data_IF_543181055095
#
_entry.id   IF_543181055095
#
_cell.length_a   1.000
_cell.length_b   1.000
_cell.length_c   1.000
_cell.angle_alpha   90.00
_cell.angle_beta   90.00
_cell.angle_gamma   90.00
#
_symmetry.space_group_name_H-M   'P 1'
#
loop_
_entity.id
_entity.type
_entity.pdbx_description
1 polymer ?
#
# COMPACT_ATOMS: atom_id res chain seq x y z
N UNK A 1 50.11 -27.70 27.36
CA UNK A 1 50.90 -27.35 27.98
C UNK A 1 52.09 -26.17 27.66
N UNK A 2 52.69 -25.36 28.57
CA UNK A 2 52.18 -24.29 29.46
C UNK A 2 52.60 -22.75 29.66
N UNK A 3 52.09 -22.60 30.50
CA UNK A 3 52.32 -21.31 30.98
C UNK A 3 52.61 -19.88 30.40
N UNK A 4 52.39 -18.87 30.89
CA UNK A 4 52.37 -18.20 32.63
C UNK A 4 51.69 -16.66 32.38
N UNK A 5 51.16 -16.39 33.24
CA UNK A 5 50.81 -14.87 33.74
C UNK A 5 52.00 -14.57 34.43
N UNK A 6 52.15 -13.38 35.51
CA UNK A 6 51.86 -12.77 35.85
C UNK A 6 51.97 -11.18 35.81
N UNK A 7 50.33 -10.60 36.91
CA UNK A 7 50.51 -9.25 38.02
C UNK A 7 51.10 -8.01 37.63
N UNK A 8 51.07 -6.97 37.87
CA UNK A 8 50.40 -6.58 39.07
C UNK A 8 49.97 -4.53 39.05
N UNK A 9 49.01 -4.43 39.71
CA UNK A 9 49.05 -3.56 40.83
C UNK A 9 49.40 -2.22 40.48
N UNK A 10 48.67 -0.63 41.01
CA UNK A 10 48.56 -0.32 41.57
C UNK A 10 47.40 0.98 41.74
N UNK A 11 46.87 1.11 42.25
CA UNK A 11 46.65 2.54 43.07
C UNK A 11 46.86 3.77 42.87
N UNK A 12 45.86 4.82 42.31
CA UNK A 12 44.84 5.27 43.30
C UNK A 12 44.25 6.43 43.27
N UNK A 13 43.01 7.04 43.39
CA UNK A 13 42.83 8.46 44.43
C UNK A 13 41.74 8.65 43.92
N UNK A 14 40.78 8.69 45.22
CA UNK A 14 39.57 9.47 45.60
C UNK A 14 39.40 10.81 45.13
N UNK A 15 38.07 11.16 45.18
CA UNK A 15 37.45 12.55 45.39
C UNK A 15 36.81 13.30 44.90
N UNK A 16 35.69 13.47 44.50
CA UNK A 16 34.53 14.08 45.10
C UNK A 16 33.33 14.59 44.98
N UNK A 17 32.28 14.42 45.28
CA UNK A 17 31.11 14.79 45.46
C UNK A 17 30.40 16.39 45.09
N UNK A 18 29.54 16.66 44.24
CA UNK A 18 28.41 17.43 44.51
C UNK A 18 27.43 17.89 43.95
N UNK A 19 26.86 17.02 44.53
CA UNK A 19 25.17 17.47 44.23
C UNK A 19 24.62 18.55 44.42
N UNK A 20 23.97 19.55 43.54
CA UNK A 20 23.69 20.36 43.55
C UNK A 20 21.99 20.59 43.36
N UNK A 21 20.94 20.13 44.29
CA UNK A 21 20.00 20.77 44.38
C UNK A 21 19.42 22.30 43.78
N UNK A 22 18.35 21.92 42.95
CA UNK A 22 17.96 23.51 42.86
C UNK A 22 16.19 23.40 43.27
N UNK A 23 16.10 23.75 44.26
CA UNK A 23 14.01 23.59 44.60
C UNK A 23 14.47 25.39 44.73
N UNK A 24 13.64 25.91 43.53
CA UNK A 24 12.52 27.16 43.63
C UNK A 24 11.19 27.34 44.28
N UNK A 25 10.91 27.31 45.28
CA UNK A 25 9.87 27.69 45.93
C UNK A 25 9.40 29.40 45.39
N UNK A 26 8.33 29.13 44.32
CA UNK A 26 7.35 30.28 44.22
C UNK A 26 6.37 30.79 45.51
N UNK A 27 7.13 32.14 46.47
CA UNK A 27 5.67 31.89 46.88
C UNK A 27 4.68 33.05 46.11
N UNK A 28 3.71 32.95 46.83
CA UNK A 28 2.53 33.95 46.35
C UNK A 28 2.16 34.91 47.16
N UNK A 29 2.46 36.31 47.05
CA UNK A 29 2.23 37.59 47.77
C UNK A 29 0.23 37.49 47.20
N UNK A 30 -0.46 36.72 48.51
CA UNK A 30 -1.88 37.34 48.69
C UNK A 30 -1.79 39.22 48.57
N UNK A 31 -2.16 39.99 47.60
CA UNK A 31 -2.56 41.20 47.58
C UNK A 31 -4.38 40.91 47.78
N UNK A 32 -5.27 41.80 48.98
CA UNK A 32 -6.47 41.86 49.22
C UNK A 32 -6.67 42.94 48.41
N UNK A 33 -7.71 42.77 47.09
CA UNK A 33 -8.06 44.30 46.79
C UNK A 33 -9.55 42.96 46.01
N UNK A 34 -10.60 43.34 46.91
CA UNK A 34 -12.08 43.06 46.50
C UNK A 34 -12.37 44.05 45.16
N UNK A 35 -12.65 43.25 44.32
CA UNK A 35 -13.52 44.04 43.37
C UNK A 35 -13.28 43.51 41.72
N UNK A 36 -13.96 42.00 41.39
CA UNK A 36 -13.82 41.56 40.24
C UNK A 36 -14.15 39.89 40.33
N UNK A 37 -15.63 40.25 40.52
CA UNK A 37 -17.00 38.72 40.10
C UNK A 37 -16.51 38.60 38.82
N UNK A 38 -15.80 37.44 38.39
CA UNK A 38 -15.20 36.62 37.20
C UNK A 38 -16.24 35.59 36.85
N UNK A 39 -17.38 35.65 35.99
CA UNK A 39 -18.20 34.66 36.08
C UNK A 39 -17.30 33.58 35.24
N UNK A 40 -17.90 32.44 36.11
CA UNK A 40 -16.84 30.85 35.48
C UNK A 40 -17.73 30.52 34.85
N UNK A 41 -17.83 30.71 33.36
CA UNK A 41 -18.13 30.07 32.35
C UNK A 41 -17.80 28.48 32.41
N UNK A 42 -18.79 26.96 32.39
CA UNK A 42 -18.78 26.05 32.43
C UNK A 42 -17.99 26.09 31.13
N UNK A 43 -16.69 25.53 31.53
CA UNK A 43 -16.00 25.03 30.17
C UNK A 43 -16.15 23.23 30.16
N UNK A 44 -16.76 22.41 28.80
CA UNK A 44 -16.72 21.24 29.40
C UNK A 44 -15.72 20.63 29.21
N UNK A 45 -15.22 20.17 30.38
CA UNK A 45 -14.09 18.99 30.59
C UNK A 45 -14.26 18.20 29.06
N UNK A 46 -13.72 18.20 28.37
CA UNK A 46 -12.84 16.96 27.22
C UNK A 46 -12.28 16.14 27.96
N UNK A 47 -12.75 15.02 28.07
CA UNK A 47 -11.97 13.83 28.95
C UNK A 47 -10.36 13.58 28.39
N UNK A 48 -9.85 14.18 27.13
CA UNK A 48 -8.56 14.01 26.65
C UNK A 48 -7.67 14.74 26.93
N UNK A 49 -7.51 16.01 27.49
CA UNK A 49 -6.61 16.93 27.80
C UNK A 49 -5.60 16.52 28.86
N UNK A 50 -4.62 15.13 28.30
CA UNK A 50 -3.14 14.88 29.25
C UNK A 50 -2.44 16.40 28.71
N UNK A 51 -1.75 16.68 29.52
CA UNK A 51 -0.44 17.46 29.53
C UNK A 51 0.45 16.92 28.12
N UNK A 52 0.78 18.14 27.62
CA UNK A 52 1.43 17.36 26.61
C UNK A 52 2.86 16.63 26.55
N UNK A 53 3.31 16.72 27.78
CA UNK A 53 5.04 16.26 28.38
C UNK A 53 5.39 14.65 28.74
N UNK A 54 3.88 14.41 29.24
CA UNK A 54 4.20 13.24 29.74
C UNK A 54 4.04 12.21 29.02
N UNK A 55 3.94 12.39 27.42
CA UNK A 55 4.07 11.21 26.08
C UNK A 55 5.40 10.98 25.21
N UNK A 56 6.58 11.41 25.87
CA UNK A 56 7.73 10.90 25.75
C UNK A 56 8.28 9.66 25.57
N UNK A 57 7.61 9.17 26.70
CA UNK A 57 8.33 7.96 27.41
C UNK A 57 7.17 6.25 27.22
N UNK A 58 6.43 7.11 26.89
CA UNK A 58 4.95 5.49 27.42
C UNK A 58 5.38 4.73 25.72
N UNK A 59 4.94 3.40 25.67
CA UNK A 59 4.68 2.75 24.38
C UNK A 59 3.13 3.37 23.92
N UNK A 60 2.96 3.41 22.88
CA UNK A 60 1.87 4.03 22.12
C UNK A 60 0.95 2.53 21.88
N UNK A 61 -0.60 2.72 22.20
CA UNK A 61 -0.98 1.57 21.94
C UNK A 61 -1.72 2.00 20.57
N UNK A 62 -1.59 0.68 19.65
CA UNK A 62 -2.05 0.68 17.93
C UNK A 62 -2.93 -0.17 17.61
N UNK A 63 -4.07 0.14 17.84
CA UNK A 63 -4.94 -0.83 16.88
C UNK A 63 -4.83 -0.52 15.26
N UNK A 64 -5.11 -2.10 14.88
CA UNK A 64 -4.94 -2.25 13.03
C UNK A 64 -5.89 -3.12 12.25
N UNK A 65 -7.04 -2.37 12.09
CA UNK A 65 -8.11 -3.19 11.61
C UNK A 65 -7.44 -4.31 9.99
N UNK A 66 -7.87 -5.75 10.81
CA UNK A 66 -6.74 -6.40 9.13
C UNK A 66 -8.45 -7.19 9.18
N UNK A 67 -9.80 -6.68 9.29
CA UNK A 67 -10.80 -7.34 8.41
C UNK A 67 -10.95 -7.93 6.99
N UNK A 68 -10.44 -6.69 6.36
CA UNK A 68 -10.08 -6.76 4.52
C UNK A 68 -8.95 -7.29 4.24
N UNK A 69 -8.33 -7.80 5.23
CA UNK A 69 -7.21 -8.70 4.58
C UNK A 69 -7.13 -9.49 3.46
N UNK A 70 -8.02 -10.04 3.35
CA UNK A 70 -8.35 -11.10 2.40
C UNK A 70 -8.72 -10.51 0.72
N UNK A 71 -8.86 -8.87 0.86
CA UNK A 71 -8.83 -8.58 -0.60
C UNK A 71 -7.76 -7.89 -1.12
N UNK A 72 -7.38 -8.64 -2.47
CA UNK A 72 -6.13 -8.33 -2.99
C UNK A 72 -5.32 -6.88 -2.24
N UNK A 73 -5.30 -6.25 -3.42
CA UNK A 73 -4.20 -4.92 -2.64
C UNK A 73 -4.32 -4.66 -1.57
N UNK A 74 -5.46 -4.44 -0.79
CA UNK A 74 -5.57 -3.87 0.44
C UNK A 74 -5.20 -5.17 1.71
N UNK A 75 -5.16 -6.53 1.18
CA UNK A 75 -4.77 -7.25 1.65
C UNK A 75 -2.69 -7.61 1.56
N UNK A 76 -2.77 -7.11 0.60
CA UNK A 76 -1.30 -6.98 0.08
C UNK A 76 -0.28 -6.06 1.21
N UNK A 77 -0.96 -4.76 0.89
CA UNK A 77 -0.81 -3.94 1.83
C UNK A 77 -0.38 -4.14 3.46
N UNK A 78 -1.92 -4.49 3.74
CA UNK A 78 -2.27 -4.94 5.33
C UNK A 78 -1.21 -5.75 5.83
N UNK A 79 -0.93 -6.54 5.13
CA UNK A 79 -0.17 -8.16 5.65
C UNK A 79 1.51 -7.63 5.37
N UNK A 80 2.06 -6.79 4.85
CA UNK A 80 3.72 -6.79 4.91
C UNK A 80 3.91 -4.95 5.32
N UNK A 81 2.36 -4.39 5.34
CA UNK A 81 3.22 -3.16 6.19
C UNK A 81 2.99 -3.62 7.97
N UNK A 82 2.36 -4.44 8.02
CA UNK A 82 1.91 -5.21 9.67
C UNK A 82 3.39 -6.16 10.00
N UNK A 83 4.01 -6.69 9.03
CA UNK A 83 5.32 -7.48 8.88
C UNK A 83 5.84 -6.61 9.05
N UNK A 84 6.51 -5.39 8.49
CA UNK A 84 7.65 -4.49 8.85
C UNK A 84 7.53 -3.68 9.55
N UNK A 85 6.57 -3.28 10.58
CA UNK A 85 6.36 -2.82 11.63
C UNK A 85 6.28 -3.82 12.76
N UNK A 86 6.35 -5.00 12.39
CA UNK A 86 7.22 -6.03 13.42
C UNK A 86 8.36 -5.93 13.19
N UNK A 87 8.83 -5.51 12.42
CA UNK A 87 10.79 -5.61 12.19
C UNK A 87 10.92 -4.40 12.71
N UNK A 88 10.56 -3.82 12.81
CA UNK A 88 11.01 -2.49 12.65
C UNK A 88 10.75 -1.94 14.58
N UNK A 89 9.58 -2.03 14.96
CA UNK A 89 9.20 -1.76 16.31
C UNK A 89 9.23 -2.81 17.43
N UNK A 90 9.48 -2.74 18.32
CA UNK A 90 9.75 -3.15 19.68
C UNK A 90 8.92 -2.40 20.92
N UNK A 91 8.62 -1.21 20.97
CA UNK A 91 8.17 -0.19 22.01
C UNK A 91 6.56 -0.28 21.94
N UNK A 92 5.98 0.22 20.82
CA UNK A 92 4.55 0.20 20.56
C UNK A 92 4.03 -1.26 21.13
N UNK A 93 2.47 -0.89 21.00
CA UNK A 93 1.41 -2.31 21.62
C UNK A 93 0.57 -2.23 20.52
N UNK A 94 0.42 -3.36 19.65
CA UNK A 94 -0.23 -3.53 18.54
C UNK A 94 -1.22 -4.49 18.54
N UNK A 95 -2.12 -4.01 18.44
CA UNK A 95 -3.73 -5.04 18.41
C UNK A 95 -4.53 -4.86 17.12
N UNK A 96 -4.28 -6.06 16.43
CA UNK A 96 -4.98 -6.81 15.33
C UNK A 96 -6.05 -7.35 15.34
N UNK A 97 -7.15 -6.53 14.90
CA UNK A 97 -8.55 -6.44 14.84
C UNK A 97 -9.11 -7.03 13.90
N UNK A 98 -9.38 -8.32 13.37
CA UNK A 98 -10.14 -9.22 12.59
C UNK A 98 -9.99 -10.48 12.89
N UNK A 99 -10.47 -11.84 12.38
CA UNK A 99 -10.53 -13.29 12.61
C UNK A 99 -8.49 -13.67 12.81
N UNK A 100 -8.39 -14.17 13.55
CA UNK A 100 -7.46 -14.87 13.79
C UNK A 100 -6.95 -15.84 12.90
N UNK A 101 -7.38 -16.67 12.10
CA UNK A 101 -6.76 -17.05 11.10
C UNK A 101 -5.98 -15.96 9.77
N UNK A 102 -6.23 -14.74 9.68
CA UNK A 102 -5.77 -13.48 9.03
C UNK A 102 -4.69 -13.27 9.46
N UNK A 103 -4.42 -13.33 10.96
CA UNK A 103 -3.19 -13.42 11.86
C UNK A 103 -2.18 -14.30 11.42
N UNK A 104 -2.75 -15.29 11.07
CA UNK A 104 -1.87 -16.62 11.12
C UNK A 104 -1.22 -16.40 9.49
N UNK A 105 -1.18 -15.85 8.50
CA UNK A 105 -1.71 -15.48 6.98
C UNK A 105 -0.17 -14.20 7.39
N UNK A 106 -0.42 -13.46 8.26
CA UNK A 106 0.92 -12.34 8.79
C UNK A 106 1.91 -13.34 8.78
N UNK A 107 2.18 -14.21 9.44
CA UNK A 107 3.20 -14.88 9.88
C UNK A 107 3.68 -14.56 11.54
N UNK A 108 4.65 -15.02 11.59
CA UNK A 108 5.36 -14.67 13.13
C UNK A 108 5.49 -13.10 12.78
N UNK A 109 5.15 -12.58 14.41
CA UNK A 109 5.35 -11.69 14.80
C UNK A 109 5.55 -11.51 16.39
N UNK A 110 6.19 -10.39 16.61
CA UNK A 110 6.65 -10.35 17.64
C UNK A 110 5.77 -9.95 19.09
N UNK A 111 6.19 -10.17 20.90
CA UNK A 111 5.79 -10.09 21.58
C UNK A 111 4.38 -9.19 21.53
N UNK A 112 5.05 -8.26 21.01
CA UNK A 112 3.98 -6.24 21.15
C UNK A 112 2.74 -6.77 20.31
N UNK A 113 2.69 -7.56 19.21
CA UNK A 113 1.66 -7.81 18.49
C UNK A 113 0.61 -8.96 19.14
N UNK A 114 -0.42 -8.57 19.49
CA UNK A 114 -1.56 -9.20 19.97
C UNK A 114 -3.30 -9.02 19.01
N UNK A 115 -3.19 -10.07 18.74
CA UNK A 115 -4.34 -10.71 18.26
C UNK A 115 -5.72 -10.25 19.06
N UNK A 116 -6.90 -9.75 18.55
CA UNK A 116 -8.00 -9.40 18.72
C UNK A 116 -9.28 -9.99 18.24
N UNK A 117 -10.29 -10.84 18.57
CA UNK A 117 -10.55 -11.60 17.49
C UNK A 117 -11.80 -10.81 17.32
N UNK A 118 -12.69 -10.27 15.54
CA UNK A 118 -13.56 -9.44 15.60
C UNK A 118 -14.05 -10.34 14.23
N UNK A 119 -14.93 -10.92 14.25
CA UNK A 119 -15.53 -12.07 12.94
C UNK A 119 -16.52 -10.94 11.94
N UNK A 120 -17.15 -10.30 12.71
CA UNK A 120 -18.38 -9.01 11.97
C UNK A 120 -17.48 -8.50 10.81
N UNK A 121 -17.97 -8.24 10.12
CA UNK A 121 -17.67 -7.88 8.52
C UNK A 121 -17.86 -6.17 9.37
N UNK A 122 -17.37 -5.43 8.24
CA UNK A 122 -17.01 -3.78 8.96
C UNK A 122 -18.34 -3.59 8.01
N UNK A 123 -18.64 -3.54 7.42
CA UNK A 123 -20.13 -3.04 6.43
C UNK A 123 -21.72 -3.06 7.48
N UNK A 124 -21.28 -3.93 8.41
CA UNK A 124 -22.81 -3.98 9.67
C UNK A 124 -22.70 -3.11 10.51
N UNK A 125 -23.95 -2.57 10.95
CA UNK A 125 -23.84 -2.00 12.31
C UNK A 125 -23.60 -2.59 13.59
N UNK A 126 -23.44 -3.89 13.07
CA UNK A 126 -23.10 -5.21 14.62
C UNK A 126 -21.63 -4.64 14.25
N UNK A 127 -21.11 -4.92 13.52
CA UNK A 127 -19.17 -5.29 13.50
C UNK A 127 -18.98 -3.63 13.55
N UNK A 128 -19.99 -2.74 13.04
CA UNK A 128 -19.18 -1.70 13.90
C UNK A 128 -19.52 -1.28 15.01
N UNK A 129 -20.35 -1.63 15.73
CA UNK A 129 -20.54 -1.16 17.68
C UNK A 129 -19.97 -2.50 18.20
N UNK A 130 -19.14 -3.81 17.92
CA UNK A 130 -18.41 -4.61 18.22
C UNK A 130 -16.98 -3.67 18.28
N UNK A 131 -16.37 -3.44 16.78
CA UNK A 131 -15.30 -2.46 16.88
C UNK A 131 -15.34 -1.23 17.55
N UNK A 132 -16.02 -1.00 17.98
CA UNK A 132 -16.04 0.72 18.40
C UNK A 132 -15.51 0.36 20.04
N UNK A 133 -16.78 -0.93 20.78
CA UNK A 133 -16.37 -1.45 22.03
C UNK A 133 -15.09 -2.26 22.44
N UNK A 134 -14.90 -3.25 21.58
CA UNK A 134 -13.17 -3.34 21.58
C UNK A 134 -12.32 -1.99 21.49
N UNK A 135 -12.08 -1.31 21.06
CA UNK A 135 -11.19 -0.27 20.93
C UNK A 135 -11.24 0.68 22.26
N UNK A 136 -12.37 0.79 22.80
CA UNK A 136 -12.82 1.52 24.44
C UNK A 136 -12.29 0.39 25.29
N UNK A 137 -12.44 -0.73 25.10
CA UNK A 137 -11.77 -2.12 26.30
C UNK A 137 -10.21 -1.66 26.00
N UNK A 138 -9.70 -1.71 25.00
CA UNK A 138 -8.41 -1.68 24.68
C UNK A 138 -7.41 -0.68 25.12
N UNK A 139 -8.62 0.94 24.71
CA UNK A 139 -7.93 2.14 25.53
C UNK A 139 -6.88 2.21 24.84
N UNK A 140 -6.81 2.14 23.26
CA UNK A 140 -6.07 2.41 22.14
C UNK A 140 -5.81 3.67 22.10
N UNK A 141 -4.58 4.23 21.99
CA UNK A 141 -4.55 5.46 21.59
C UNK A 141 -4.42 6.20 19.95
N UNK A 142 -4.77 5.04 19.38
CA UNK A 142 -4.59 5.54 17.90
C UNK A 142 -5.14 4.28 17.16
N UNK A 143 -6.13 3.86 16.19
CA UNK A 143 -6.55 3.05 15.54
C UNK A 143 -6.15 3.92 13.63
N UNK A 144 -5.80 2.11 12.75
CA UNK A 144 -5.86 2.36 12.00
C UNK A 144 -6.40 1.69 11.10
N UNK A 145 -7.39 2.41 9.93
CA UNK A 145 -7.76 1.28 9.22
C UNK A 145 -7.28 1.03 7.53
N UNK A 146 -6.41 0.43 6.86
CA UNK A 146 -5.67 0.09 5.80
C UNK A 146 -6.93 0.47 5.23
N UNK A 147 -7.95 0.96 4.77
CA UNK A 147 -8.96 0.83 3.72
C UNK A 147 -9.79 2.04 3.86
N UNK A 148 -10.45 2.68 2.62
CA UNK A 148 -11.64 3.84 2.73
C UNK A 148 -12.83 2.92 2.84
N UNK A 149 -13.63 2.89 4.19
CA UNK A 149 -14.60 2.76 4.09
C UNK A 149 -16.07 3.42 5.22
N UNK A 150 -17.22 2.98 5.48
CA UNK A 150 -17.76 3.90 5.78
C UNK A 150 -17.43 3.77 7.47
N UNK A 151 -17.11 4.88 8.16
CA UNK A 151 -16.84 4.49 9.80
C UNK A 151 -18.71 5.67 9.98
N UNK A 152 -19.25 5.06 10.84
CA UNK A 152 -20.21 5.70 11.56
C UNK A 152 -19.65 6.78 12.64
N UNK A 153 -19.96 7.56 13.08
CA UNK A 153 -19.89 9.54 13.49
C UNK A 153 -18.72 9.20 14.33
N UNK A 154 -18.80 8.44 14.97
CA UNK A 154 -16.95 8.83 16.48
C UNK A 154 -16.19 7.59 17.04
N UNK A 155 -15.48 6.63 16.19
CA UNK A 155 -14.23 6.32 17.12
C UNK A 155 -13.77 7.23 18.63
N UNK A 156 -14.10 5.53 19.33
CA UNK A 156 -13.52 6.66 20.81
C UNK A 156 -11.92 7.09 20.95
N UNK A 157 -11.49 6.65 19.40
CA UNK A 157 -10.03 7.22 19.61
C UNK A 157 -9.63 8.03 18.48
N UNK A 158 -8.34 8.95 18.15
CA UNK A 158 -7.94 9.44 16.64
C UNK A 158 -8.10 8.04 15.52
N UNK A 159 -7.85 8.36 14.86
CA UNK A 159 -7.96 7.38 13.52
C UNK A 159 -7.32 7.72 12.47
N UNK A 160 -6.19 7.07 11.56
CA UNK A 160 -5.82 7.16 10.53
C UNK A 160 -5.97 5.79 9.43
N UNK A 161 -6.20 6.57 8.21
CA UNK A 161 -6.74 5.62 7.17
C UNK A 161 -5.56 5.56 6.03
N UNK A 162 -5.60 4.53 5.45
CA UNK A 162 -4.89 4.51 4.05
C UNK A 162 -6.06 4.32 3.11
N UNK A 163 -5.92 4.77 2.14
CA UNK A 163 -6.71 5.32 0.61
C UNK A 163 -6.06 4.72 -0.55
N UNK A 164 -6.66 3.28 -0.87
CA UNK A 164 -5.36 2.44 -2.17
C UNK A 164 -6.19 3.31 -3.60
N UNK A 165 -7.21 3.95 -3.57
CA UNK A 165 -7.78 4.43 -4.55
C UNK A 165 -9.25 4.97 -4.58
N UNK A 166 -9.79 6.06 -5.18
CA UNK A 166 -10.89 6.92 -5.26
C UNK A 166 -11.89 6.49 -6.92
N UNK A 167 -11.49 5.10 -7.45
CA UNK A 167 -11.81 4.58 -8.65
C UNK A 167 -13.97 5.29 -8.42
N UNK A 168 -14.62 4.41 -6.84
CA UNK A 168 -15.60 4.21 -7.05
C UNK A 168 -16.63 5.64 -6.91
N UNK A 169 -15.60 6.69 -6.71
CA UNK A 169 -16.18 7.63 -6.79
C UNK A 169 -16.11 8.59 -8.31
N UNK A 170 -15.37 8.58 -8.88
CA UNK A 170 -14.72 8.53 -10.33
C UNK A 170 -16.18 8.19 -11.41
N UNK A 171 -16.57 6.72 -10.84
CA UNK A 171 -17.55 5.80 -11.91
C UNK A 171 -18.40 6.71 -11.71
N UNK A 172 -18.34 6.84 -13.39
CA UNK A 172 -20.09 7.58 -14.01
C UNK A 172 -21.01 6.00 -13.87
N UNK A 173 -20.94 5.16 -13.24
CA UNK A 173 -21.71 3.23 -13.10
C UNK A 173 -23.34 4.42 -13.43
N UNK A 174 -23.74 3.74 -14.67
CA UNK A 174 -25.75 4.40 -14.28
C UNK A 174 -26.19 3.63 -13.55
N UNK A 175 -25.52 2.27 -12.83
CA UNK A 175 -26.37 1.32 -11.88
C UNK A 175 -27.13 1.92 -10.87
N UNK A 176 -26.44 3.45 -10.14
CA UNK A 176 -26.57 3.83 -9.26
C UNK A 176 -27.53 5.61 -9.28
N UNK A 177 -28.57 5.66 -8.38
CA UNK A 177 -29.33 6.77 -8.47
C UNK A 177 -28.07 8.28 -8.29
N UNK A 178 -28.22 9.51 -8.78
CA UNK A 178 -27.40 10.60 -8.55
C UNK A 178 -27.53 11.01 -6.98
N UNK A 179 -28.94 10.75 -6.36
CA UNK A 179 -28.60 10.91 -4.67
C UNK A 179 -27.76 10.17 -4.16
N UNK A 180 -27.81 8.67 -4.46
CA UNK A 180 -26.77 7.68 -3.94
C UNK A 180 -25.59 7.76 -3.41
N UNK A 181 -24.87 8.23 -5.39
CA UNK A 181 -23.40 8.49 -5.57
C UNK A 181 -23.42 10.42 -4.70
N UNK A 182 -24.51 11.13 -4.27
CA UNK A 182 -23.70 12.45 -3.71
C UNK A 182 -23.83 11.96 -2.28
N UNK A 183 -24.46 11.25 -1.63
CA UNK A 183 -24.53 10.28 -0.41
C UNK A 183 -23.32 9.88 -0.11
N UNK A 184 -22.69 9.01 -1.08
CA UNK A 184 -21.56 8.31 -0.75
C UNK A 184 -20.13 9.35 -0.62
N UNK A 185 -20.81 10.09 -1.69
CA UNK A 185 -19.61 11.21 -1.61
C UNK A 185 -19.41 12.02 -0.41
N UNK A 186 -20.30 12.41 0.15
CA UNK A 186 -20.59 13.36 1.04
C UNK A 186 -19.86 12.32 2.46
N UNK A 187 -20.35 10.78 2.86
CA UNK A 187 -19.98 9.99 3.50
C UNK A 187 -18.03 9.88 3.74
N UNK A 188 -17.75 9.58 2.18
CA UNK A 188 -17.01 9.26 2.13
C UNK A 188 -15.71 11.02 3.01
N UNK A 189 -16.35 11.91 1.83
CA UNK A 189 -15.36 13.06 2.79
C UNK A 189 -15.17 13.71 3.97
N UNK A 190 -16.63 13.05 4.78
CA UNK A 190 -16.99 13.14 6.36
C UNK A 190 -15.60 12.45 6.94
N UNK A 191 -15.46 10.93 6.36
CA UNK A 191 -14.81 10.45 7.04
C UNK A 191 -13.33 10.23 6.65
N UNK A 192 -12.95 10.93 5.60
CA UNK A 192 -11.10 12.16 5.67
C UNK A 192 -11.09 13.06 6.25
N UNK A 193 -12.10 13.61 6.25
CA UNK A 193 -11.91 15.00 7.28
C UNK A 193 -11.90 14.25 8.59
N UNK A 194 -13.01 13.70 9.03
CA UNK A 194 -12.51 12.73 10.32
C UNK A 194 -10.76 12.38 11.05
N UNK A 195 -10.52 12.02 9.69
CA UNK A 195 -9.14 11.30 9.90
C UNK A 195 -8.24 11.74 10.67
N UNK A 196 -7.26 11.73 11.44
CA UNK A 196 -6.37 12.51 11.95
C UNK A 196 -4.90 12.68 10.99
N UNK A 197 -4.91 11.34 10.07
CA UNK A 197 -3.91 11.83 8.91
C UNK A 197 -4.74 10.68 8.02
N UNK A 198 -4.24 10.86 6.93
CA UNK A 198 -4.90 9.96 5.46
C UNK A 198 -3.46 9.75 4.84
N UNK A 199 -2.96 7.90 4.76
CA UNK A 199 -2.18 7.56 3.66
C UNK A 199 -2.51 7.14 2.86
N UNK A 200 -1.90 8.31 1.59
CA UNK A 200 -2.13 7.80 -0.21
C UNK A 200 -1.20 6.61 -0.67
N UNK A 201 -1.72 5.64 -1.42
CA UNK A 201 -0.45 4.62 -1.77
C UNK A 201 0.38 5.46 -3.14
N UNK A 202 0.21 6.57 -3.71
CA UNK A 202 0.46 7.56 -4.31
C UNK A 202 0.39 8.70 -4.52
N UNK A 203 1.42 9.59 -5.20
CA UNK A 203 1.31 10.73 -5.41
C UNK A 203 -0.21 11.36 -6.23
N UNK A 204 -0.26 9.99 -7.01
CA UNK A 204 -1.37 10.75 -7.64
C UNK A 204 -2.51 10.32 -7.27
N UNK A 205 -3.04 9.34 -6.13
CA UNK A 205 -3.46 9.09 -5.21
C UNK A 205 -3.89 10.28 -4.42
N UNK A 206 -2.93 10.60 -3.43
CA UNK A 206 -2.79 12.35 -3.21
C UNK A 206 -3.49 13.14 -3.46
N UNK A 207 -2.89 13.45 -5.04
CA UNK A 207 -3.93 14.65 -5.70
C UNK A 207 -5.01 14.43 -5.97
N UNK A 208 -5.19 13.20 -6.23
CA UNK A 208 -7.00 12.83 -6.35
C UNK A 208 -7.90 13.12 -4.92
N UNK A 209 -7.29 12.84 -3.51
CA UNK A 209 -7.98 13.12 -2.48
C UNK A 209 -8.21 14.57 -2.11
N UNK A 210 -6.90 14.88 -2.17
CA UNK A 210 -7.12 16.48 -1.95
C UNK A 210 -8.31 17.40 -3.27
N UNK A 211 -8.11 17.00 -4.48
CA UNK A 211 -8.85 17.58 -5.29
C UNK A 211 -10.06 17.23 -4.88
N UNK A 212 -10.50 16.24 -5.00
CA UNK A 212 -11.93 15.18 -5.09
C UNK A 212 -12.52 15.84 -3.52
N UNK A 213 -11.95 16.03 -2.60
CA UNK A 213 -12.86 16.26 -1.42
C UNK A 213 -12.85 17.30 -0.62
N UNK A 214 -11.68 17.82 -1.01
CA UNK A 214 -10.72 19.22 -0.56
C UNK A 214 -10.33 18.96 0.39
N UNK A 215 -9.73 17.72 0.72
CA UNK A 215 -8.67 17.41 1.65
C UNK A 215 -7.11 17.96 1.96
N UNK A 216 -7.29 18.68 2.93
CA UNK A 216 -5.31 19.54 3.23
C UNK A 216 -4.06 18.47 2.48
N UNK A 217 -3.58 19.16 2.28
CA UNK A 217 -2.39 18.47 1.78
C UNK A 217 -1.23 17.86 2.95
N UNK A 218 -1.33 18.92 4.00
CA UNK A 218 -0.82 18.67 5.07
C UNK A 218 -1.22 17.48 5.74
N UNK A 219 -2.48 17.00 5.82
CA UNK A 219 -3.32 15.71 6.70
C UNK A 219 -2.92 14.57 5.65
N UNK A 220 -2.12 14.62 4.41
CA UNK A 220 -2.49 13.21 3.49
C UNK A 220 -0.48 13.04 3.28
N UNK A 221 -0.47 12.04 4.19
CA UNK A 221 1.40 11.46 3.58
C UNK A 221 1.40 10.29 2.58
N UNK A 222 2.29 10.14 1.66
CA UNK A 222 2.55 9.51 0.88
C UNK A 222 3.33 8.12 1.45
N UNK A 223 2.07 7.09 0.82
CA UNK A 223 2.91 5.69 2.25
C UNK A 223 2.83 4.79 0.56
N UNK A 224 4.13 4.72 0.19
CA UNK A 224 4.09 3.83 -1.11
C UNK A 224 4.01 2.72 -1.14
N UNK A 225 3.55 1.73 -1.82
CA UNK A 225 3.43 0.32 -1.83
C UNK A 225 4.79 -0.19 -2.29
N UNK A 226 4.94 -1.46 -1.83
CA UNK A 226 5.96 -2.64 -2.43
C UNK A 226 5.72 -3.59 -2.66
N UNK A 227 6.42 -4.53 -3.37
CA UNK A 227 6.38 -5.95 -3.66
C UNK A 227 6.14 -6.80 -2.30
N UNK A 228 5.28 -7.83 -2.78
CA UNK A 228 5.57 -8.75 -2.09
C UNK A 228 6.58 -9.32 -1.08
N UNK A 229 7.12 -9.86 -0.05
CA UNK A 229 8.28 -10.08 -0.20
C UNK A 229 8.17 -12.14 -0.97
N UNK A 230 7.16 -12.43 -0.86
CA UNK A 230 6.64 -14.00 -1.66
C UNK A 230 7.22 -13.45 -3.24
N UNK A 231 7.41 -12.30 -3.60
CA UNK A 231 8.15 -12.24 -5.29
C UNK A 231 9.31 -12.37 -4.94
N UNK A 232 10.07 -11.87 -3.59
CA UNK A 232 11.63 -11.65 -3.19
C UNK A 232 12.62 -12.88 -3.62
N UNK A 233 11.62 -13.79 -3.63
CA UNK A 233 12.50 -15.34 -3.42
C UNK A 233 12.95 -15.90 -4.59
N UNK A 234 13.57 -14.99 -5.25
CA UNK A 234 15.34 -15.01 -6.67
C UNK A 234 13.90 -15.50 -7.82
N UNK A 235 15.05 -15.60 -8.89
CA UNK A 235 14.17 -16.29 -9.86
C UNK A 235 13.80 -18.15 -9.94
N UNK A 236 12.89 -18.44 -10.76
CA UNK A 236 12.68 -19.91 -10.80
C UNK A 236 14.02 -20.31 -11.65
N UNK A 237 14.02 -21.66 -10.69
CA UNK A 237 15.10 -22.83 -11.18
C UNK A 237 14.54 -23.25 -12.76
N UNK A 238 15.50 -23.88 -13.21
CA UNK A 238 14.84 -24.11 -14.91
C UNK A 238 14.20 -26.15 -14.34
N UNK A 239 13.92 -26.31 -13.44
CA UNK A 239 13.38 -27.42 -13.01
C UNK A 239 11.69 -26.21 -13.01
N UNK A 240 11.55 -25.80 -12.19
CA UNK A 240 10.44 -25.08 -11.73
C UNK A 240 10.17 -24.74 -12.95
N UNK A 241 10.99 -23.78 -13.83
CA UNK A 241 10.35 -23.54 -15.11
C UNK A 241 9.18 -24.86 -16.08
N UNK A 242 10.23 -25.94 -16.07
CA UNK A 242 10.34 -26.70 -17.00
C UNK A 242 8.57 -27.60 -16.49
N UNK A 243 8.28 -27.52 -14.53
CA UNK A 243 7.16 -28.31 -14.41
C UNK A 243 6.14 -26.97 -14.66
N UNK A 244 6.02 -25.91 -14.35
CA UNK A 244 5.09 -25.19 -14.80
C UNK A 244 5.01 -25.14 -16.38
N UNK A 245 5.84 -24.96 -17.33
CA UNK A 245 5.57 -25.33 -18.60
C UNK A 245 4.88 -26.43 -19.28
N UNK A 246 4.82 -27.54 -18.46
CA UNK A 246 4.18 -28.97 -18.68
C UNK A 246 2.87 -28.59 -18.00
N UNK A 247 2.74 -28.73 -16.70
CA UNK A 247 1.50 -28.15 -15.89
C UNK A 247 0.31 -27.68 -16.84
N UNK A 248 0.80 -26.15 -17.31
CA UNK A 248 0.18 -25.45 -18.08
C UNK A 248 0.08 -25.12 -19.57
N UNK A 249 0.98 -26.61 -19.87
CA UNK A 249 1.13 -26.37 -21.16
C UNK A 249 1.49 -25.58 -22.07
N UNK A 250 2.73 -24.49 -21.51
CA UNK A 250 3.40 -23.37 -22.19
C UNK A 250 4.63 -23.60 -22.71
N UNK A 251 4.28 -23.91 -23.51
CA UNK A 251 5.89 -24.56 -24.68
C UNK A 251 5.80 -23.55 -25.97
N UNK A 252 5.55 -21.96 -25.71
CA UNK A 252 5.72 -21.24 -26.64
C UNK A 252 5.99 -19.60 -26.19
N UNK A 253 6.43 -18.82 -27.03
CA UNK A 253 6.70 -17.59 -26.45
C UNK A 253 5.20 -16.53 -26.06
N UNK A 254 5.03 -15.84 -25.19
CA UNK A 254 4.20 -15.20 -24.80
C UNK A 254 3.62 -13.88 -23.90
N UNK A 255 2.84 -13.14 -24.00
CA UNK A 255 2.58 -12.38 -23.34
C UNK A 255 1.83 -12.64 -22.25
N UNK A 256 1.95 -11.98 -21.44
CA UNK A 256 1.55 -11.82 -20.05
C UNK A 256 0.96 -10.73 -19.82
N UNK A 257 -0.67 -10.89 -18.78
CA UNK A 257 -1.19 -9.94 -18.07
C UNK A 257 -1.81 -10.96 -16.75
N UNK A 258 -1.79 -10.01 -15.40
CA UNK A 258 -1.80 -10.46 -14.57
C UNK A 258 -2.77 -9.49 -13.36
N UNK A 259 -3.37 -9.98 -13.25
CA UNK A 259 -4.63 -9.10 -12.06
C UNK A 259 -6.10 -9.48 -12.38
N UNK A 260 -6.80 -8.30 -11.41
CA UNK A 260 -8.07 -8.74 -11.20
C UNK A 260 -8.65 -8.17 -12.83
N UNK A 261 -9.91 -9.10 -13.38
CA UNK A 261 -10.88 -8.54 -14.29
C UNK A 261 -11.65 -7.67 -14.23
N UNK A 262 -11.31 -6.37 -14.45
CA UNK A 262 -12.21 -5.83 -14.56
C UNK A 262 -12.58 -4.37 -15.34
N UNK A 263 -13.40 -3.39 -15.75
CA UNK A 263 -13.38 -2.59 -16.73
C UNK A 263 -12.11 -1.83 -16.87
N UNK A 264 -11.83 -0.88 -15.52
CA UNK A 264 -10.83 -0.39 -15.47
C UNK A 264 -9.26 -0.60 -16.02
N UNK A 265 -9.08 -2.14 -16.06
CA UNK A 265 -8.01 -3.26 -16.12
C UNK A 265 -7.64 -3.08 -17.68
N UNK A 266 -8.69 -2.79 -18.83
CA UNK A 266 -8.70 -3.07 -19.90
C UNK A 266 -8.41 -3.94 -21.33
N UNK A 267 -9.07 -4.79 -20.62
CA UNK A 267 -8.36 -6.13 -21.17
C UNK A 267 -9.06 -6.65 -22.34
N UNK A 268 -10.41 -5.72 -22.89
CA UNK A 268 -10.52 -5.49 -23.88
C UNK A 268 -9.69 -4.79 -25.31
N UNK A 269 -9.12 -3.97 -24.82
CA UNK A 269 -7.96 -2.81 -25.69
C UNK A 269 -6.50 -4.04 -25.83
N UNK A 270 -6.48 -4.76 -24.73
CA UNK A 270 -5.48 -5.55 -25.23
C UNK A 270 -5.32 -6.80 -25.54
N UNK A 271 -6.76 -7.52 -25.97
CA UNK A 271 -7.11 -8.21 -26.86
C UNK A 271 -6.86 -8.05 -28.13
N UNK A 272 -7.43 -6.71 -28.42
CA UNK A 272 -7.49 -6.17 -29.88
C UNK A 272 -6.39 -5.51 -29.85
N UNK A 273 -5.76 -5.42 -29.31
CA UNK A 273 -4.29 -4.95 -29.54
C UNK A 273 -3.26 -6.10 -29.64
N UNK A 274 -3.48 -6.91 -29.29
CA UNK A 274 -2.71 -8.60 -29.33
C UNK A 274 -3.38 -9.17 -30.76
N UNK A 275 -4.32 -9.30 -31.14
CA UNK A 275 -5.19 -9.15 -32.42
C UNK A 275 -4.24 -8.90 -34.01
N UNK A 276 -3.89 -6.97 -34.06
CA UNK A 276 -3.26 -6.32 -34.67
C UNK A 276 -1.98 -6.27 -34.70
N UNK A 277 -1.04 -7.16 -33.33
CA UNK A 277 0.40 -7.74 -33.23
C UNK A 277 0.54 -8.67 -33.87
N UNK A 278 -0.39 -9.82 -33.81
CA UNK A 278 -0.45 -11.26 -34.66
C UNK A 278 -0.52 -10.55 -36.22
N UNK A 279 -1.11 -10.15 -36.20
CA UNK A 279 -1.37 -9.56 -37.77
C UNK A 279 0.31 -9.08 -38.71
N UNK A 280 0.73 -8.11 -37.16
CA UNK A 280 2.42 -7.67 -38.12
C UNK A 280 3.56 -8.57 -38.03
N UNK A 281 3.36 -9.27 -36.79
CA UNK A 281 4.26 -10.57 -36.61
C UNK A 281 4.51 -11.40 -37.81
N UNK A 282 3.24 -12.17 -37.80
CA UNK A 282 2.62 -12.62 -39.50
C UNK A 282 3.38 -12.61 -40.68
N UNK A 283 3.19 -10.87 -40.95
CA UNK A 283 3.75 -10.56 -42.55
C UNK A 283 5.53 -10.42 -42.29
N UNK A 284 5.99 -10.42 -40.82
CA UNK A 284 7.30 -10.46 -40.70
C UNK A 284 7.56 -12.02 -40.27
N UNK A 285 7.06 -12.78 -40.81
CA UNK A 285 7.37 -14.34 -40.05
C UNK A 285 7.71 -14.16 -38.92
N UNK A 286 7.90 -13.89 -37.90
CA UNK A 286 8.03 -14.02 -36.63
C UNK A 286 7.35 -14.02 -35.16
N UNK A 287 7.82 -14.66 -34.54
CA UNK A 287 6.84 -15.52 -33.53
C UNK A 287 5.37 -16.13 -33.77
N UNK A 288 5.62 -17.15 -34.60
CA UNK A 288 4.46 -18.05 -35.13
C UNK A 288 3.39 -18.82 -34.20
N UNK A 289 4.07 -18.77 -33.03
CA UNK A 289 3.16 -19.32 -32.00
C UNK A 289 3.08 -18.51 -30.46
N UNK A 290 3.46 -17.32 -31.09
CA UNK A 290 3.27 -16.09 -29.68
C UNK A 290 1.45 -16.34 -29.21
N UNK A 291 1.33 -16.22 -27.96
CA UNK A 291 0.20 -16.45 -27.05
C UNK A 291 0.15 -15.29 -26.33
N UNK A 292 -1.25 -14.83 -25.96
CA UNK A 292 -1.58 -13.99 -24.76
C UNK A 292 -2.08 -14.68 -23.58
N UNK A 293 -1.40 -14.95 -22.42
CA UNK A 293 -1.56 -15.29 -21.54
C UNK A 293 -2.43 -14.31 -20.40
N UNK A 294 -3.66 -14.93 -19.88
CA UNK A 294 -4.58 -13.62 -18.89
C UNK A 294 -4.73 -14.70 -17.32
N UNK A 295 -3.96 -14.05 -16.52
CA UNK A 295 -4.24 -14.48 -15.17
C UNK A 295 -5.12 -13.55 -14.28
N UNK A 296 -5.58 -14.22 -13.74
CA UNK A 296 -6.90 -13.99 -13.28
C UNK A 296 -7.93 -14.58 -12.02
N UNK A 297 -9.28 -13.20 -12.56
CA UNK A 297 -10.40 -14.13 -12.23
C UNK A 297 -11.13 -15.18 -13.25
N UNK A 298 -12.01 -15.85 -12.80
CA UNK A 298 -12.94 -16.60 -13.97
C UNK A 298 -13.92 -15.82 -15.07
N UNK A 299 -12.98 -16.28 -15.78
CA UNK A 299 -13.93 -15.90 -17.40
C UNK A 299 -15.28 -15.70 -17.36
N UNK A 300 -15.50 -16.60 -16.85
CA UNK A 300 -17.39 -16.69 -16.66
C UNK A 300 -18.30 -15.91 -16.39
N UNK A 301 -17.87 -14.97 -15.50
CA UNK A 301 -18.22 -14.03 -14.88
C UNK A 301 -17.98 -12.67 -16.55
N UNK A 302 -17.18 -12.59 -17.57
CA UNK A 302 -16.98 -11.79 -18.11
C UNK A 302 -17.17 -12.01 -19.89
N UNK A 303 -18.33 -12.43 -19.89
CA UNK A 303 -18.75 -13.02 -21.55
C UNK A 303 -18.33 -11.38 -22.20
N UNK A 304 -17.82 -10.33 -22.20
CA UNK A 304 -17.74 -9.45 -23.30
C UNK A 304 -16.61 -9.74 -23.32
N UNK A 305 -15.26 -9.80 -23.02
CA UNK A 305 -14.05 -10.36 -22.76
C UNK A 305 -14.06 -11.67 -24.09
N UNK A 306 -14.98 -12.74 -23.79
CA UNK A 306 -15.11 -14.02 -24.70
C UNK A 306 -16.04 -13.50 -25.73
N UNK A 307 -16.99 -12.62 -26.06
CA UNK A 307 -16.71 -12.02 -27.38
C UNK A 307 -15.81 -11.54 -28.08
N UNK A 308 -15.17 -10.02 -27.15
CA UNK A 308 -13.69 -9.59 -28.08
C UNK A 308 -12.71 -11.08 -28.54
N UNK A 309 -12.36 -12.08 -28.04
CA UNK A 309 -11.49 -13.11 -28.46
C UNK A 309 -11.77 -13.34 -29.14
N UNK A 310 -13.39 -14.14 -29.96
CA UNK A 310 -14.22 -14.53 -30.86
C UNK A 310 -13.95 -13.36 -31.79
N UNK A 311 -14.56 -12.40 -31.94
CA UNK A 311 -14.57 -10.83 -32.73
C UNK A 311 -12.75 -10.73 -33.34
N UNK A 312 -12.41 -10.83 -32.26
CA UNK A 312 -10.85 -10.37 -32.85
C UNK A 312 -9.86 -11.53 -33.48
N UNK A 313 -10.51 -13.18 -33.56
CA UNK A 313 -9.97 -13.91 -34.13
C UNK A 313 -8.83 -14.79 -34.04
N UNK A 314 -8.70 -13.80 -32.00
CA UNK A 314 -7.57 -14.79 -31.58
C UNK A 314 -7.80 -16.12 -31.04
N UNK A 315 -9.06 -16.68 -30.61
CA UNK A 315 -9.57 -17.48 -29.84
C UNK A 315 -8.79 -18.74 -29.62
N UNK A 316 -7.74 -18.77 -30.54
CA UNK A 316 -6.93 -20.13 -30.44
C UNK A 316 -5.40 -19.41 -29.50
N UNK A 317 -5.04 -18.61 -29.88
CA UNK A 317 -3.70 -17.80 -28.86
C UNK A 317 -4.41 -17.55 -27.75
N UNK A 318 -5.45 -17.07 -27.35
CA UNK A 318 -5.63 -16.32 -25.45
C UNK A 318 -5.87 -16.94 -24.50
N UNK A 319 -5.34 -17.35 -23.88
CA UNK A 319 -5.49 -18.22 -22.65
C UNK A 319 -5.64 -18.16 -21.59
N UNK A 320 -7.00 -18.30 -20.99
CA UNK A 320 -7.29 -18.01 -19.76
C UNK A 320 -6.90 -19.11 -18.49
N UNK A 321 -6.12 -18.80 -17.43
CA UNK A 321 -5.85 -19.48 -16.59
C UNK A 321 -6.55 -19.02 -15.65
N UNK A 322 -7.67 -18.52 -15.12
CA UNK A 322 -8.21 -18.12 -13.72
C UNK A 322 -7.22 -17.71 -12.67
N UNK A 323 -7.32 -17.79 -11.54
CA UNK A 323 -6.51 -17.59 -10.24
C UNK A 323 -5.44 -18.55 -10.27
N UNK A 324 -4.06 -18.33 -10.03
CA UNK A 324 -2.76 -19.15 -9.93
C UNK A 324 -2.28 -18.76 -8.76
N UNK A 325 -1.68 -19.69 -8.06
CA UNK A 325 -0.90 -18.93 -6.46
C UNK A 325 0.25 -18.35 -6.65
N UNK A 326 1.10 -17.21 -5.83
CA UNK A 326 1.83 -16.57 -6.12
C UNK A 326 3.05 -17.34 -6.40
N UNK A 327 3.28 -18.39 -6.18
CA UNK A 327 4.55 -19.49 -6.19
C UNK A 327 4.44 -19.46 -7.39
N UNK A 328 3.59 -19.65 -8.49
CA UNK A 328 3.33 -19.67 -9.42
C UNK A 328 3.41 -18.73 -10.29
N UNK A 329 2.91 -17.89 -10.49
CA UNK A 329 2.46 -16.26 -10.70
C UNK A 329 4.20 -15.24 -10.71
N UNK A 330 4.71 -16.04 -9.82
CA UNK A 330 6.51 -15.44 -10.21
C UNK A 330 6.93 -16.25 -11.25
N UNK A 331 6.77 -17.13 -11.43
CA UNK A 331 7.25 -18.19 -12.45
C UNK A 331 6.94 -17.49 -14.09
N UNK A 332 5.36 -17.42 -13.89
CA UNK A 332 5.10 -16.68 -15.03
C UNK A 332 6.00 -15.46 -15.69
N UNK A 333 5.84 -14.81 -14.57
CA UNK A 333 6.95 -13.29 -14.36
C UNK A 333 8.40 -14.00 -15.22
N UNK A 334 8.83 -14.71 -14.80
CA UNK A 334 10.39 -15.14 -14.74
C UNK A 334 10.44 -15.54 -16.68
N UNK A 335 9.44 -16.33 -16.91
CA UNK A 335 9.21 -17.00 -18.43
C UNK A 335 8.59 -15.91 -19.46
N UNK A 336 8.10 -15.06 -19.16
CA UNK A 336 6.74 -14.11 -19.92
C UNK A 336 8.29 -12.92 -21.01
N UNK A 337 7.36 -12.78 -21.99
CA UNK A 337 8.39 -12.52 -23.11
C UNK A 337 7.80 -10.60 -22.84
N UNK A 338 6.80 -10.70 -22.49
CA UNK A 338 6.37 -8.67 -22.24
C UNK A 338 4.93 -9.06 -21.48
N UNK A 339 5.26 -8.13 -20.50
CA UNK A 339 4.27 -8.00 -19.37
C UNK A 339 3.30 -6.50 -19.50
N UNK A 340 2.01 -6.79 -20.18
CA UNK A 340 0.56 -6.07 -20.70
C UNK A 340 0.08 -5.55 -19.47
N UNK A 341 0.23 -4.29 -18.99
CA UNK A 341 -0.64 -3.51 -17.87
C UNK A 341 -1.27 -2.17 -18.38
N UNK A 342 -2.02 -2.48 -20.01
CA UNK A 342 -2.27 -0.74 -19.90
C UNK A 342 -3.69 -0.37 -19.46
N UNK A 343 -3.86 -0.56 -17.93
CA UNK A 343 -5.24 0.10 -18.09
C UNK A 343 -5.48 1.41 -17.26
N UNK A 344 -6.48 1.84 -17.58
CA UNK A 344 -7.12 3.39 -17.48
C UNK A 344 -6.37 3.19 -16.08
N UNK A 345 -6.90 3.51 -14.93
CA UNK A 345 -7.12 3.95 -13.66
C UNK A 345 -6.20 2.62 -12.61
N UNK A 346 -5.13 3.50 -12.25
CA UNK A 346 -4.66 2.50 -10.87
C UNK A 346 -4.35 3.50 -9.79
N UNK A 347 -4.46 3.18 -8.36
CA UNK A 347 -3.82 3.75 -7.15
C UNK A 347 -2.71 3.46 -7.30
N UNK A 348 -1.97 2.71 -7.22
CA UNK A 348 -0.67 1.88 -7.05
C UNK A 348 -0.17 1.41 -8.26
N UNK A 349 -0.36 -0.13 -8.59
CA UNK A 349 0.40 -0.55 -9.85
C UNK A 349 1.37 -1.72 -9.34
N UNK A 350 0.86 -2.62 -8.47
CA UNK A 350 1.90 -3.45 -7.92
C UNK A 350 2.12 -4.60 -9.32
N UNK A 351 1.35 -4.77 -9.96
CA UNK A 351 1.86 -6.01 -10.99
C UNK A 351 2.90 -5.61 -12.00
N UNK A 352 3.06 -4.41 -12.40
CA UNK A 352 4.02 -3.70 -13.02
C UNK A 352 5.52 -3.88 -12.44
N UNK A 353 5.72 -3.52 -10.66
CA UNK A 353 6.41 -3.36 -10.27
C UNK A 353 7.34 -5.28 -9.83
N UNK A 354 5.76 -6.25 -9.83
CA UNK A 354 6.33 -7.81 -9.87
C UNK A 354 6.83 -7.84 -11.16
N UNK A 355 6.56 -7.96 -11.83
CA UNK A 355 7.08 -8.17 -13.34
C UNK A 355 8.32 -7.71 -13.79
N UNK A 356 8.58 -6.38 -13.40
CA UNK A 356 9.86 -5.88 -13.23
C UNK A 356 11.02 -6.50 -12.33
N UNK A 357 10.66 -6.75 -10.73
CA UNK A 357 11.30 -7.61 -10.22
C UNK A 357 11.80 -9.50 -10.87
N UNK A 358 11.09 -9.52 -11.80
CA UNK A 358 11.32 -10.45 -12.36
C UNK A 358 12.04 -10.52 -13.99
N UNK A 359 12.29 -9.42 -13.82
CA UNK A 359 13.28 -9.07 -15.16
C UNK A 359 12.66 -9.29 -16.61
N UNK A 360 11.24 -9.35 -16.07
CA UNK A 360 9.91 -9.10 -17.17
C UNK A 360 9.50 -7.57 -17.86
N UNK A 361 10.17 -7.53 -19.30
CA UNK A 361 10.34 -6.07 -19.77
C UNK A 361 8.45 -5.44 -20.00
N UNK A 362 8.12 -4.43 -19.31
CA UNK A 362 6.53 -3.90 -19.37
C UNK A 362 6.35 -2.77 -20.03
N UNK A 363 5.03 -3.22 -20.48
CA UNK A 363 4.41 -2.21 -21.63
C UNK A 363 2.96 -1.38 -20.57
N UNK A 364 2.84 -0.39 -20.22
CA UNK A 364 1.96 -0.08 -19.24
C UNK A 364 1.94 1.74 -19.33
N UNK A 365 0.44 1.96 -18.93
CA UNK A 365 -0.32 3.02 -19.26
C UNK A 365 0.55 4.34 -18.88
N UNK A 366 0.58 5.55 -19.43
CA UNK A 366 0.78 6.86 -19.00
C UNK A 366 -0.13 7.93 -18.20
N UNK A 367 -0.99 6.96 -18.15
CA UNK A 367 -2.06 7.97 -16.86
C UNK A 367 -1.92 6.86 -15.39
N UNK A 368 -2.99 8.02 -14.72
CA UNK A 368 -2.77 7.76 -13.21
C UNK A 368 -1.34 7.14 -12.32
N UNK A 369 -1.58 6.37 -11.84
CA UNK A 369 -0.47 6.58 -10.16
C UNK A 369 0.74 5.44 -11.65
N UNK A 370 0.64 5.06 -13.06
CA UNK A 370 1.42 4.23 -13.68
C UNK A 370 2.76 4.73 -13.86
N UNK A 371 3.18 6.40 -14.29
CA UNK A 371 4.42 6.66 -14.75
C UNK A 371 5.29 6.59 -13.63
N UNK A 372 4.74 7.10 -12.79
CA UNK A 372 5.45 7.59 -11.01
C UNK A 372 5.92 6.00 -10.64
N UNK A 373 5.32 4.65 -10.54
CA UNK A 373 5.79 3.83 -10.06
C UNK A 373 6.87 2.74 -11.21
N UNK A 374 6.60 2.63 -12.43
CA UNK A 374 7.29 2.22 -13.39
C UNK A 374 8.59 3.63 -13.96
N UNK A 375 8.44 4.45 -13.59
CA UNK A 375 9.36 5.55 -13.93
C UNK A 375 9.87 5.07 -15.46
N UNK A 376 11.49 5.38 -15.63
CA UNK A 376 11.76 4.92 -17.39
C UNK A 376 11.98 3.48 -17.27
N UNK A 377 11.47 2.65 -16.60
CA UNK A 377 11.49 1.07 -16.82
C UNK A 377 10.40 0.25 -17.06
N UNK A 378 9.66 0.58 -17.98
CA UNK A 378 8.59 0.75 -18.98
C UNK A 378 8.46 1.53 -20.11
N UNK A 379 7.43 1.02 -21.26
CA UNK A 379 7.59 1.70 -22.35
C UNK A 379 5.67 2.23 -22.08
N UNK A 380 5.99 3.08 -21.54
CA UNK A 380 4.88 3.92 -21.45
C UNK A 380 3.50 4.32 -22.92
N UNK A 381 1.92 4.29 -22.47
CA UNK A 381 1.23 3.79 -23.49
C UNK A 381 -0.20 4.88 -23.14
N UNK A 382 -0.36 5.14 -24.40
CA UNK A 382 -1.70 5.52 -24.19
C UNK A 382 -2.84 4.45 -24.16
N UNK A 383 -3.36 4.32 -23.09
CA UNK A 383 -4.51 2.81 -22.75
C UNK A 383 -5.44 2.96 -23.39
N UNK A 384 -5.67 4.29 -24.54
CA UNK A 384 -7.43 3.90 -25.15
C UNK A 384 -6.49 3.85 -26.72
N UNK A 385 -5.64 4.01 -26.89
CA UNK A 385 -4.85 3.84 -28.07
C UNK A 385 -4.55 2.20 -28.33
N UNK A 386 -5.69 1.43 -28.92
CA UNK A 386 -5.05 -0.29 -29.01
C UNK A 386 -3.77 -0.31 -30.45
N UNK A 387 -3.64 0.65 -31.71
CA UNK A 387 -2.47 0.65 -32.08
C UNK A 387 -1.04 1.39 -30.96
N UNK A 388 -1.09 2.07 -30.56
CA UNK A 388 -0.25 2.66 -29.57
C UNK A 388 0.63 0.96 -28.70
N UNK A 389 -0.61 0.59 -27.74
CA UNK A 389 -0.42 -0.61 -27.20
C UNK A 389 0.19 -1.30 -28.05
N UNK A 390 -0.01 -2.31 -29.08
CA UNK A 390 0.13 -2.61 -30.82
C UNK A 390 1.74 -2.35 -30.61
N UNK A 391 1.89 -1.22 -31.09
CA UNK A 391 3.34 -0.64 -31.54
C UNK A 391 4.56 -1.21 -30.27
N UNK A 392 4.41 -1.06 -29.41
CA UNK A 392 5.15 -0.47 -27.77
C UNK A 392 5.56 -1.89 -27.53
N UNK A 393 4.05 -3.38 -27.49
CA UNK A 393 4.68 -4.49 -27.40
C UNK A 393 5.24 -4.98 -28.90
N UNK A 394 5.31 -4.86 -30.36
CA UNK A 394 6.03 -5.09 -30.99
C UNK A 394 7.36 -4.94 -31.30
N UNK A 395 7.55 -3.64 -30.72
CA UNK A 395 8.97 -2.45 -30.41
C UNK A 395 9.78 -3.38 -29.13
N UNK A 396 8.94 -4.12 -28.25
CA UNK A 396 9.56 -4.70 -27.00
C UNK A 396 9.97 -5.88 -27.46
N UNK A 397 9.15 -6.19 -28.33
CA UNK A 397 9.40 -7.83 -28.79
C UNK A 397 10.38 -8.50 -29.63
N UNK A 398 10.74 -7.38 -30.58
CA UNK A 398 11.81 -7.39 -31.70
C UNK A 398 12.87 -7.03 -31.24
N UNK A 399 12.94 -5.45 -30.10
CA UNK A 399 14.55 -4.76 -29.81
C UNK A 399 14.79 -5.41 -28.76
N UNK A 400 15.90 -6.36 -29.41
CA UNK A 400 16.75 -6.64 -27.89
C UNK A 400 17.66 -5.89 -26.86
N UNK A 401 17.96 -5.04 -27.40
CA UNK A 401 18.92 -3.56 -26.71
C UNK A 401 17.59 -3.08 -25.82
N UNK A 402 16.72 -2.83 -26.24
CA UNK A 402 15.20 -2.35 -25.26
C UNK A 402 14.99 -3.03 -24.24
N UNK A 403 15.03 -4.31 -24.70
CA UNK A 403 14.97 -5.40 -23.38
C UNK A 403 15.40 -5.72 -22.71
N UNK A 404 16.65 -5.51 -22.72
CA UNK A 404 17.41 -5.72 -22.40
C UNK A 404 18.23 -3.98 -21.04
N UNK A 405 18.00 -3.03 -21.58
CA UNK A 405 17.98 -1.61 -20.91
C UNK A 405 16.59 -1.80 -19.82
N UNK A 406 15.00 -2.07 -20.23
CA UNK A 406 14.09 -2.14 -19.72
C UNK A 406 14.32 -3.20 -18.41
N UNK A 407 15.18 -4.39 -18.54
CA UNK A 407 15.42 -5.61 -17.79
C UNK A 407 16.19 -4.65 -16.82
N UNK A 408 17.11 -4.16 -17.32
CA UNK A 408 17.90 -3.94 -16.01
C UNK A 408 17.51 -2.72 -15.00
N UNK A 409 17.06 -1.47 -15.81
CA UNK A 409 16.04 -0.74 -15.35
C UNK A 409 15.00 -1.29 -14.06
N UNK A 410 14.04 -2.31 -14.42
CA UNK A 410 13.58 -2.86 -13.81
C UNK A 410 13.31 -2.98 -12.38
N UNK A 411 14.74 -3.94 -12.69
CA UNK A 411 15.49 -4.66 -11.43
C UNK A 411 16.00 -3.31 -9.98
N UNK A 412 16.21 -2.29 -10.79
CA UNK A 412 16.76 -0.79 -9.90
C UNK A 412 15.35 -0.38 -9.89
N UNK A 413 14.30 -0.05 -10.28
CA UNK A 413 12.71 0.46 -9.91
C UNK A 413 12.07 -0.35 -9.34
N UNK A 414 12.22 -1.28 -9.24
CA UNK A 414 11.69 -2.50 -8.28
C UNK A 414 12.18 -2.19 -6.47
N UNK A 415 13.62 -2.15 -7.12
CA UNK A 415 14.57 -2.03 -5.39
C UNK A 415 13.67 -0.60 -4.80
N UNK A 416 13.73 0.30 -5.02
CA UNK A 416 13.31 2.23 -4.93
C UNK A 416 11.91 1.85 -3.81
N UNK A 417 11.32 0.73 -3.58
CA UNK A 417 9.75 0.39 -3.23
C UNK A 417 10.52 -0.69 -2.13
N UNK A 418 9.77 0.05 -0.78
CA UNK A 418 10.25 -1.26 0.31
C UNK A 418 9.13 -0.86 1.15
N UNK A 419 8.77 -2.40 2.02
CA UNK A 419 8.01 -1.99 3.17
C UNK A 419 8.36 -1.58 4.28
N UNK A 420 9.91 -1.59 4.63
CA UNK A 420 10.61 -1.46 5.63
C UNK A 420 10.33 0.39 5.63
N UNK A 421 10.44 0.83 4.37
CA UNK A 421 10.57 2.32 4.14
C UNK A 421 9.23 2.93 4.48
N UNK A 422 7.91 2.09 3.60
CA UNK A 422 6.64 2.53 4.37
C UNK A 422 6.05 2.75 5.99
N UNK A 423 6.38 1.47 6.72
CA UNK A 423 6.65 1.51 7.83
C UNK A 423 7.22 2.90 8.76
N UNK A 424 8.28 2.67 8.59
CA UNK A 424 8.96 4.19 9.26
C UNK A 424 7.89 5.14 9.04
N UNK A 425 7.31 5.69 7.59
CA UNK A 425 6.76 7.07 7.37
C UNK A 425 5.41 6.56 8.52
N UNK A 426 4.75 5.03 8.49
CA UNK A 426 3.73 4.93 9.25
C UNK A 426 4.00 5.02 10.94
N UNK A 427 5.06 4.34 11.27
CA UNK A 427 5.13 4.46 12.40
C UNK A 427 5.62 6.21 12.99
N UNK A 428 6.04 6.76 12.07
CA UNK A 428 6.47 8.26 12.37
C UNK A 428 4.85 8.96 12.69
N UNK A 429 3.78 8.55 11.68
CA UNK A 429 2.76 9.44 11.71
C UNK A 429 2.12 8.68 12.65
N UNK A 430 2.06 7.65 13.51
CA UNK A 430 1.03 7.25 14.63
C UNK A 430 2.13 7.49 15.56
N UNK A 431 3.42 8.44 15.94
CA UNK A 431 3.46 8.62 16.89
C UNK A 431 3.48 10.12 17.16
N UNK A 432 3.25 11.28 16.39
CA UNK A 432 2.67 12.37 15.88
C UNK A 432 1.34 11.98 16.11
N UNK A 433 1.05 11.42 16.08
CA UNK A 433 -1.25 11.37 15.92
C UNK A 433 -1.16 11.18 17.54
N UNK A 434 -0.51 10.28 18.65
CA UNK A 434 -0.58 9.61 19.56
C UNK A 434 -0.11 10.74 20.60
N UNK A 435 1.20 11.56 20.29
CA UNK A 435 1.85 12.26 21.01
C UNK A 435 0.67 13.37 20.90
N UNK A 436 -0.24 13.97 20.16
CA UNK A 436 -0.62 15.05 20.44
C UNK A 436 -0.11 16.47 19.58
N UNK A 437 0.68 15.91 18.76
CA UNK A 437 1.55 16.91 17.58
C UNK A 437 0.47 17.66 16.87
N UNK A 438 -0.02 18.62 16.60
CA UNK A 438 -0.90 19.10 15.86
C UNK A 438 -0.13 19.15 14.44
N UNK A 439 -0.64 19.71 13.16
CA UNK A 439 0.19 20.26 12.16
C UNK A 439 0.93 21.75 12.43
N UNK A 440 0.50 22.52 13.08
CA UNK A 440 0.61 23.75 13.67
C UNK A 440 1.98 24.15 13.93
N UNK A 441 2.39 23.02 14.93
CA UNK A 441 4.20 23.25 15.97
C UNK A 441 5.16 22.53 14.88
N UNK A 442 4.80 21.95 13.06
CA UNK A 442 5.81 21.06 12.57
C UNK A 442 6.85 22.06 11.68
N UNK A 443 6.78 23.08 11.59
CA UNK A 443 7.36 24.23 10.79
C UNK A 443 9.32 24.33 11.75
N UNK A 444 9.31 23.47 12.44
CA UNK A 444 10.88 23.97 12.66
C UNK A 444 11.72 22.58 12.61
N UNK A 445 11.75 21.22 12.66
CA UNK A 445 12.24 19.96 12.59
C UNK A 445 12.05 19.46 11.11
N UNK A 446 12.34 19.86 10.04
CA UNK A 446 12.14 18.75 9.17
C UNK A 446 13.33 19.39 7.76
N UNK A 447 13.98 19.34 7.83
CA UNK A 447 15.38 19.30 6.63
C UNK A 447 16.06 18.10 6.61
N UNK A 448 15.18 16.86 6.41
CA UNK A 448 15.64 15.44 6.15
C UNK A 448 15.13 14.97 5.00
N UNK A 449 16.10 14.89 3.96
CA UNK A 449 15.99 14.36 2.71
C UNK A 449 15.25 13.17 2.09
N UNK A 450 13.99 13.29 1.75
CA UNK A 450 13.37 12.74 0.34
C UNK A 450 13.75 13.13 -0.91
N UNK A 451 14.33 12.22 -1.25
CA UNK A 451 14.82 12.52 -3.09
C UNK A 451 14.04 12.75 -3.66
N UNK A 452 13.55 13.98 -4.05
CA UNK A 452 12.78 14.89 -4.84
C UNK A 452 13.06 14.40 -6.41
N UNK A 453 12.32 13.59 -6.74
CA UNK A 453 12.38 12.87 -8.02
C UNK A 453 11.92 14.25 -8.87
N UNK A 454 12.92 14.30 -9.84
CA UNK A 454 12.54 15.62 -10.86
C UNK A 454 12.34 14.36 -12.32
N UNK A 455 11.12 15.69 -12.67
CA UNK A 455 10.68 15.23 -13.71
C UNK A 455 11.31 14.70 -14.97
#
# INVERSE_FOLDING_TARGET
MPKSAPDAVSKGGTAGLASVLWTRTCAYHLSRDSRYRLAVRHIPRNPCSRPPYLWLNRPVKIAIDIRRMTEFGIGTYTRNIVRALGRLDRRNKYFLIGSPEKVKEIGPLPPNFHSVPLLEQDTTAKGYLEFRTILKRLQVDLVHIPNLFWLPRTLPCPYVITVHDVLEHMSRSKAHSSLRRSMHYQLTRRVLKGAARIFAVSQFSKSEIEQLFGIPSKKVEVVYNAIDERFLHGHATDAERQLIAQRYLVNYPFLLYAGRISPHKNLVRIIEAFSALRGELEKENKFPDLKLIIIGDDLSGHPDLRRTVIRSGVNNDVRFFGFVPIEVLRIFYDIANVFLFPSLYEGFGLPPLEAMAHGTPVVTSNTSSLPEVVGNAAVLVNPENVFEIMRATHRVLIDQSLREKLKQRGYEQAKRFSWDASARSVLRVYEQVAGGTTPENMSLTAQDEVPRMRA
#
